data_IF_066379400874
#
_entry.id   IF_066379400874
#
_cell.length_a   1.000
_cell.length_b   1.000
_cell.length_c   1.000
_cell.angle_alpha   90.00
_cell.angle_beta   90.00
_cell.angle_gamma   90.00
#
_symmetry.space_group_name_H-M   'P 1'
#
loop_
_entity.id
_entity.type
_entity.pdbx_description
1 polymer ?
#
# COMPACT_ATOMS: atom_id res chain seq x y z
N UNK A 1 1.16 -8.02 -12.52
CA UNK A 1 1.85 -6.86 -13.40
C UNK A 1 2.36 -6.53 -12.14
N UNK A 2 3.74 -6.03 -12.31
CA UNK A 2 4.64 -5.65 -11.18
C UNK A 2 6.04 -5.04 -11.90
N UNK A 3 6.72 -3.94 -11.65
CA UNK A 3 7.45 -3.27 -12.02
C UNK A 3 8.97 -4.31 -12.20
N UNK A 4 9.13 -5.09 -11.13
CA UNK A 4 10.37 -6.15 -11.01
C UNK A 4 11.45 -5.33 -10.35
N UNK A 5 11.40 -4.00 -10.41
CA UNK A 5 12.36 -3.47 -9.29
C UNK A 5 12.98 -3.48 -8.21
N UNK A 6 12.01 -4.08 -7.43
CA UNK A 6 12.40 -4.53 -6.07
C UNK A 6 13.40 -5.63 -6.01
N UNK A 7 13.62 -6.35 -6.82
CA UNK A 7 14.67 -7.59 -7.27
C UNK A 7 15.67 -7.37 -6.99
N UNK A 8 16.17 -6.41 -8.17
CA UNK A 8 17.65 -5.93 -7.87
C UNK A 8 18.65 -5.50 -7.22
N UNK A 9 17.86 -5.11 -6.09
CA UNK A 9 17.88 -3.94 -4.93
C UNK A 9 18.02 -4.80 -3.59
N UNK A 10 17.35 -6.06 -3.85
CA UNK A 10 17.37 -7.02 -2.50
C UNK A 10 18.49 -7.66 -2.72
N UNK A 11 19.06 -7.12 -1.00
CA UNK A 11 20.14 -8.18 -1.22
C UNK A 11 20.14 -9.68 -0.67
N UNK A 12 19.01 -9.63 -0.55
CA UNK A 12 18.59 -11.65 0.05
C UNK A 12 17.71 -12.05 -0.88
N UNK A 13 17.39 -13.52 -1.02
CA UNK A 13 16.60 -14.15 -1.86
C UNK A 13 15.10 -14.62 -1.61
N UNK A 14 15.00 -13.50 -0.55
CA UNK A 14 13.58 -13.21 -0.39
C UNK A 14 12.30 -12.51 -1.34
N UNK A 15 12.63 -12.26 -1.86
CA UNK A 15 11.54 -11.90 -3.69
C UNK A 15 12.44 -13.33 -4.43
N UNK A 16 10.98 -13.77 -5.18
CA UNK A 16 11.00 -14.72 -6.19
C UNK A 16 10.10 -13.96 -7.09
N UNK A 17 10.22 -14.35 -8.30
CA UNK A 17 9.11 -14.21 -9.27
C UNK A 17 8.43 -15.41 -10.14
N UNK A 18 7.91 -15.74 -9.81
CA UNK A 18 6.72 -16.74 -10.22
C UNK A 18 5.98 -16.35 -11.52
N UNK A 19 5.88 -17.22 -12.55
CA UNK A 19 5.28 -16.41 -13.84
C UNK A 19 3.82 -17.01 -13.61
N UNK A 20 3.18 -16.21 -13.33
CA UNK A 20 1.22 -16.59 -12.85
C UNK A 20 0.79 -17.68 -13.88
N UNK A 21 1.11 -18.55 -14.31
CA UNK A 21 1.05 -19.54 -15.38
C UNK A 21 0.97 -20.99 -14.88
N UNK A 22 1.47 -20.93 -13.78
CA UNK A 22 1.13 -22.14 -12.83
C UNK A 22 0.92 -22.20 -11.67
N UNK A 23 -0.72 -22.17 -11.13
CA UNK A 23 -1.62 -22.32 -10.22
C UNK A 23 -0.69 -23.28 -9.42
N UNK A 24 0.15 -24.15 -9.44
CA UNK A 24 0.17 -24.96 -8.76
C UNK A 24 0.88 -24.84 -7.74
N UNK A 25 2.31 -23.60 -7.65
CA UNK A 25 2.97 -23.19 -6.54
C UNK A 25 1.87 -22.34 -5.55
N UNK A 26 1.48 -21.57 -6.34
CA UNK A 26 -0.05 -20.38 -5.10
C UNK A 26 -0.54 -20.84 -4.17
N UNK A 27 -1.25 -22.06 -4.79
CA UNK A 27 -2.01 -22.99 -3.59
C UNK A 27 -1.68 -22.98 -2.67
N UNK A 28 -0.36 -23.57 -2.80
CA UNK A 28 0.41 -24.26 -1.80
C UNK A 28 0.69 -23.08 -0.43
N UNK A 29 0.75 -22.02 -1.09
CA UNK A 29 1.74 -20.55 -0.61
C UNK A 29 0.31 -20.21 0.33
N UNK A 30 -0.57 -20.03 -0.23
CA UNK A 30 -1.83 -19.59 0.31
C UNK A 30 -2.04 -20.29 1.43
N UNK A 31 -2.30 -21.51 1.32
CA UNK A 31 -2.46 -23.08 2.23
C UNK A 31 -1.79 -22.43 3.16
N UNK A 32 -1.12 -22.22 3.55
CA UNK A 32 0.28 -22.09 4.48
C UNK A 32 -0.34 -20.74 5.75
N UNK A 33 0.07 -21.28 6.91
CA UNK A 33 -0.88 -20.42 7.98
C UNK A 33 -0.05 -19.15 8.62
N UNK A 34 0.97 -19.46 8.12
CA UNK A 34 2.44 -18.22 8.13
C UNK A 34 2.09 -17.27 6.93
N UNK A 35 1.50 -17.57 6.16
CA UNK A 35 1.11 -16.20 5.46
C UNK A 35 -0.84 -15.74 5.81
N UNK A 36 -0.26 -14.63 6.61
CA UNK A 36 -1.21 -13.83 6.80
C UNK A 36 -2.04 -12.91 6.66
N UNK A 37 -1.22 -12.33 5.68
CA UNK A 37 -1.59 -11.06 4.37
C UNK A 37 -0.93 -11.79 3.26
N UNK A 38 -1.96 -10.75 2.26
CA UNK A 38 -2.00 -11.50 0.57
C UNK A 38 -2.08 -9.96 -0.07
N UNK A 39 -1.35 -9.52 -0.56
CA UNK A 39 -1.06 -7.92 -1.71
C UNK A 39 -1.55 -8.18 -3.02
N UNK A 40 -2.66 -7.98 -3.94
CA UNK A 40 -3.28 -8.34 -5.15
C UNK A 40 -3.19 -7.01 -5.80
N UNK A 41 -2.18 -6.95 -6.66
CA UNK A 41 -2.09 -5.33 -8.11
C UNK A 41 -3.27 -6.03 -9.14
N UNK A 42 -4.32 -5.03 -9.26
CA UNK A 42 -4.88 -4.91 -10.38
C UNK A 42 -4.94 -3.55 -11.10
N UNK A 43 -4.16 -4.08 -12.88
CA UNK A 43 -4.11 -2.96 -13.43
C UNK A 43 -5.00 -1.93 -14.29
N UNK A 44 -6.35 -2.58 -13.89
CA UNK A 44 -7.75 -2.07 -14.34
C UNK A 44 -8.53 -2.02 -13.32
N UNK A 45 -8.93 -2.30 -12.15
CA UNK A 45 -9.41 -2.60 -11.15
C UNK A 45 -11.09 -2.73 -11.72
N UNK A 46 -10.70 -3.89 -13.19
CA UNK A 46 -12.13 -4.48 -13.31
C UNK A 46 -12.96 -5.26 -12.43
N UNK A 47 -14.39 -4.69 -12.32
CA UNK A 47 -14.90 -5.19 -11.27
C UNK A 47 -14.84 -7.33 -11.54
N UNK A 48 -15.29 -7.74 -12.36
CA UNK A 48 -15.30 -9.17 -12.89
C UNK A 48 -14.14 -9.64 -13.09
N UNK A 49 -12.98 -9.25 -13.65
CA UNK A 49 -11.95 -9.80 -13.21
C UNK A 49 -11.34 -9.56 -11.54
N UNK A 50 -11.86 -8.37 -10.96
CA UNK A 50 -11.84 -8.73 -9.46
C UNK A 50 -12.78 -10.20 -8.40
N UNK A 51 -13.95 -10.09 -9.14
CA UNK A 51 -14.83 -11.37 -9.04
C UNK A 51 -14.49 -12.73 -9.23
N UNK A 52 -14.12 -12.41 -10.32
CA UNK A 52 -13.44 -14.03 -11.09
C UNK A 52 -11.93 -14.52 -10.33
N UNK A 53 -11.33 -13.56 -9.52
CA UNK A 53 -10.14 -13.36 -9.00
C UNK A 53 -10.78 -14.42 -7.75
N UNK A 54 -11.42 -13.84 -6.98
CA UNK A 54 -11.95 -14.58 -5.54
C UNK A 54 -12.88 -15.29 -5.51
N UNK A 55 -13.73 -15.63 -7.17
CA UNK A 55 -13.93 -17.01 -7.02
C UNK A 55 -13.44 -18.23 -7.17
N UNK A 56 -12.22 -17.78 -7.45
CA UNK A 56 -11.48 -19.17 -7.72
C UNK A 56 -10.13 -19.02 -6.56
N UNK A 57 -9.70 -17.99 -5.81
CA UNK A 57 -8.95 -18.03 -4.65
C UNK A 57 -9.38 -17.40 -3.46
N UNK A 58 -10.89 -17.39 -3.68
CA UNK A 58 -11.76 -16.69 -2.12
C UNK A 58 -11.78 -17.97 -1.05
N UNK A 59 -11.59 -18.98 -0.99
CA UNK A 59 -11.28 -19.98 -0.13
C UNK A 59 -10.11 -20.07 0.68
N UNK A 60 -9.15 -19.76 -0.21
CA UNK A 60 -7.24 -19.51 0.26
C UNK A 60 -7.36 -18.36 0.96
N UNK A 61 -7.90 -17.48 0.75
CA UNK A 61 -7.69 -15.77 1.16
C UNK A 61 -9.09 -15.83 2.24
N UNK A 62 -9.08 -16.47 2.65
CA UNK A 62 -10.35 -16.54 4.23
C UNK A 62 -9.06 -16.29 5.12
N UNK A 63 -9.71 -15.46 6.04
CA UNK A 63 -8.58 -14.84 7.11
C UNK A 63 -7.53 -14.49 7.21
N UNK A 64 -7.20 -14.22 6.00
CA UNK A 64 -5.93 -13.47 5.56
C UNK A 64 -6.42 -11.74 5.56
N UNK A 65 -5.56 -10.89 5.58
CA UNK A 65 -5.42 -9.27 5.46
C UNK A 65 -5.19 -9.16 4.56
N UNK A 66 -6.26 -8.50 3.68
CA UNK A 66 -5.85 -8.43 2.22
C UNK A 66 -5.65 -7.26 2.23
N UNK A 67 -4.40 -7.23 0.54
CA UNK A 67 -4.20 -5.53 0.31
C UNK A 67 -4.16 -5.49 -0.98
N UNK A 68 -5.41 -4.59 -1.02
CA UNK A 68 -5.66 -4.26 -3.01
C UNK A 68 -5.14 -3.41 -3.38
N UNK A 69 -4.30 -3.60 -4.12
CA UNK A 69 -3.49 -2.53 -4.83
C UNK A 69 -4.14 -2.12 -6.54
N UNK A 70 -4.30 -0.68 -6.77
CA UNK A 70 -4.49 -0.18 -7.85
C UNK A 70 -4.88 0.82 -8.16
N UNK A 71 -4.30 1.77 -9.43
CA UNK A 71 -4.60 3.21 -9.37
C UNK A 71 -5.81 4.04 -10.04
N UNK A 72 -6.20 4.43 -8.80
CA UNK A 72 -7.56 4.90 -8.91
C UNK A 72 -7.80 6.21 -10.15
N UNK A 73 -6.32 6.92 -10.34
CA UNK A 73 -6.36 8.40 -10.69
C UNK A 73 -6.42 7.84 -12.49
N UNK A 74 -7.83 8.41 -12.91
CA UNK A 74 -7.99 8.53 -14.46
C UNK A 74 -9.70 7.50 -14.61
N UNK A 75 -9.25 7.25 -13.58
CA UNK A 75 -10.80 5.99 -13.47
C UNK A 75 -12.34 6.96 -12.86
N UNK A 76 -13.06 6.91 -13.60
CA UNK A 76 -14.51 7.56 -13.34
C UNK A 76 -14.43 7.47 -11.83
N UNK A 77 -15.51 8.62 -11.17
CA UNK A 77 -15.70 8.30 -9.92
C UNK A 77 -16.94 7.08 -9.38
N UNK A 78 -17.60 6.89 -10.53
CA UNK A 78 -18.68 5.53 -10.92
C UNK A 78 -17.68 3.93 -10.67
N UNK A 79 -16.99 4.02 -11.56
CA UNK A 79 -16.24 3.38 -11.38
C UNK A 79 -15.12 2.93 -9.92
N UNK A 80 -14.87 3.62 -9.65
CA UNK A 80 -13.98 3.27 -8.07
C UNK A 80 -14.56 3.47 -7.23
N UNK A 81 -15.95 3.92 -7.33
CA UNK A 81 -17.42 2.87 -6.24
C UNK A 81 -17.62 1.54 -6.49
N UNK A 82 -17.81 1.37 -8.05
CA UNK A 82 -18.11 -0.12 -8.13
C UNK A 82 -17.10 -1.05 -7.36
N UNK A 83 -16.01 -0.54 -7.73
CA UNK A 83 -14.68 -1.20 -7.03
C UNK A 83 -14.65 -1.26 -5.40
N UNK A 84 -14.81 -0.19 -4.54
CA UNK A 84 -14.80 -0.47 -3.27
C UNK A 84 -16.10 -1.16 -2.88
N UNK A 85 -16.99 -1.10 -3.57
CA UNK A 85 -18.46 -2.00 -3.39
C UNK A 85 -18.17 -3.54 -3.48
N UNK A 86 -17.38 -3.90 -4.60
CA UNK A 86 -17.13 -5.42 -4.92
C UNK A 86 -16.14 -5.67 -3.86
N UNK A 87 -15.38 -4.94 -3.53
CA UNK A 87 -14.24 -5.40 -2.68
C UNK A 87 -14.55 -5.67 -1.07
N UNK A 88 -15.36 -4.70 -1.28
CA UNK A 88 -16.52 -4.40 0.27
C UNK A 88 -17.57 -5.93 0.92
N UNK A 89 -17.70 -6.43 -0.36
CA UNK A 89 -18.77 -7.47 -0.56
C UNK A 89 -17.90 -9.01 -0.40
N UNK A 90 -16.66 -8.59 -1.58
CA UNK A 90 -15.77 -10.16 -1.27
C UNK A 90 -15.41 -10.73 -0.07
N UNK A 91 -14.49 -9.45 0.60
CA UNK A 91 -13.67 -9.23 1.51
C UNK A 91 -14.61 -9.51 2.80
N UNK A 92 -14.31 -10.17 3.56
CA UNK A 92 -15.04 -10.22 5.30
C UNK A 92 -14.24 -9.54 5.60
N UNK A 93 -14.62 -8.82 6.54
CA UNK A 93 -13.99 -7.58 7.59
C UNK A 93 -13.38 -6.70 7.26
N UNK A 94 -11.76 -6.21 7.80
CA UNK A 94 -11.19 -4.86 7.08
C UNK A 94 -10.08 -5.71 6.53
N UNK A 95 -9.82 -4.57 5.52
CA UNK A 95 -8.46 -5.11 4.13
C UNK A 95 -8.12 -3.58 4.06
N UNK A 96 -7.25 -3.37 2.96
CA UNK A 96 -6.98 -1.78 3.08
C UNK A 96 -6.52 -2.14 1.18
N UNK A 97 -7.20 -0.70 1.02
CA UNK A 97 -6.89 -0.21 -0.70
C UNK A 97 -5.54 0.73 -0.80
N UNK A 98 -4.57 -0.04 -1.36
CA UNK A 98 -3.21 1.08 -1.34
C UNK A 98 -3.28 0.87 -2.62
N UNK A 99 -3.65 2.86 -3.07
CA UNK A 99 -3.03 3.76 -4.18
C UNK A 99 -1.72 3.28 -4.59
N UNK A 100 -1.75 2.57 -5.79
CA UNK A 100 -0.37 2.91 -6.68
C UNK A 100 -0.48 4.08 -7.17
N UNK A 101 0.84 4.81 -7.24
CA UNK A 101 1.80 5.93 -8.08
C UNK A 101 2.15 5.91 -9.65
N UNK A 102 2.80 6.10 -9.76
CA UNK A 102 3.42 6.54 -11.10
C UNK A 102 4.68 7.28 -10.78
N UNK A 103 5.79 7.25 -10.71
CA UNK A 103 6.39 5.37 -10.97
C UNK A 103 5.90 4.45 -9.58
N UNK A 104 5.81 3.26 -9.60
CA UNK A 104 5.56 2.68 -8.73
C UNK A 104 6.96 2.16 -7.89
N UNK A 105 7.46 2.58 -8.19
CA UNK A 105 9.40 2.18 -7.81
C UNK A 105 10.05 3.81 -7.05
N UNK A 106 10.41 3.52 -6.40
CA UNK A 106 10.99 4.51 -5.13
C UNK A 106 12.02 5.57 -6.60
N UNK A 107 12.10 6.49 -6.66
CA UNK A 107 12.89 7.53 -6.78
C UNK A 107 12.90 8.99 -5.59
N UNK A 108 14.51 9.72 -5.94
CA UNK A 108 14.91 10.36 -4.68
C UNK A 108 13.75 11.84 -5.21
N UNK A 109 13.05 11.76 -6.93
CA UNK A 109 11.94 12.95 -6.99
C UNK A 109 11.38 13.55 -5.92
N UNK A 110 11.17 14.10 -5.25
CA UNK A 110 10.11 15.09 -4.32
C UNK A 110 8.67 14.73 -4.94
N UNK A 111 8.56 15.36 -6.02
CA UNK A 111 7.11 14.56 -6.47
C UNK A 111 6.88 13.64 -6.51
N UNK A 112 7.67 12.40 -6.91
CA UNK A 112 6.89 10.98 -7.34
C UNK A 112 6.08 10.44 -6.25
N UNK A 113 5.74 10.84 -4.82
CA UNK A 113 5.02 10.27 -4.15
C UNK A 113 3.52 11.19 -4.36
N UNK A 114 3.38 12.12 -4.56
CA UNK A 114 2.28 13.46 -4.98
C UNK A 114 0.96 12.45 -6.16
N UNK A 115 1.47 11.85 -7.00
CA UNK A 115 0.29 11.43 -7.90
C UNK A 115 -0.49 10.34 -6.79
N UNK A 116 -0.11 9.33 -5.79
CA UNK A 116 -0.46 8.94 -5.11
C UNK A 116 -1.39 9.71 -4.24
N UNK A 117 -1.17 10.19 -3.40
CA UNK A 117 -1.59 10.96 -2.52
C UNK A 117 -2.65 11.57 -3.04
N UNK A 118 -2.39 12.40 -4.37
CA UNK A 118 -3.50 13.16 -4.74
C UNK A 118 -4.88 11.89 -5.11
N UNK A 119 -4.55 10.96 -5.64
CA UNK A 119 -5.55 10.25 -6.00
C UNK A 119 -6.25 9.05 -5.25
N UNK A 120 -5.39 9.22 -3.76
CA UNK A 120 -6.17 8.66 -2.32
C UNK A 120 -6.94 9.81 -1.74
N UNK A 121 -6.48 11.11 -2.28
CA UNK A 121 -7.63 12.07 -1.56
C UNK A 121 -8.76 12.41 -2.52
N UNK A 122 -8.99 11.87 -3.54
CA UNK A 122 -9.44 11.88 -4.42
C UNK A 122 -10.67 10.74 -3.71
N UNK A 123 -10.30 9.87 -3.88
CA UNK A 123 -10.63 8.33 -3.31
C UNK A 123 -11.49 8.41 -1.81
N UNK A 124 -10.97 9.04 -0.99
CA UNK A 124 -11.26 9.13 0.49
C UNK A 124 -12.51 9.43 0.74
N UNK A 125 -13.52 10.76 -0.48
CA UNK A 125 -14.85 10.81 -0.01
C UNK A 125 -15.81 9.32 -0.04
N UNK A 126 -15.67 8.74 -0.78
CA UNK A 126 -16.04 7.08 -0.98
C UNK A 126 -16.05 6.11 0.01
N UNK A 127 -15.14 6.23 0.59
CA UNK A 127 -14.86 5.24 1.83
C UNK A 127 -15.11 5.55 3.23
N UNK A 128 -15.80 6.96 3.24
CA UNK A 128 -16.49 7.40 4.27
C UNK A 128 -17.43 6.30 4.22
N UNK A 129 -18.44 5.61 3.78
CA UNK A 129 -19.35 4.42 3.59
C UNK A 129 -18.84 3.05 3.85
N UNK A 130 -17.74 3.25 3.81
CA UNK A 130 -16.80 2.01 4.38
C UNK A 130 -15.50 1.80 5.35
N UNK A 131 -15.95 1.66 6.92
CA UNK A 131 -15.15 2.07 7.59
C UNK A 131 -14.04 0.67 8.15
N UNK A 132 -14.69 -0.31 7.31
CA UNK A 132 -13.48 -1.28 7.02
C UNK A 132 -12.16 -1.34 6.05
N UNK A 133 -12.07 -0.09 5.47
CA UNK A 133 -10.82 0.17 4.45
C UNK A 133 -10.06 0.86 4.57
N UNK A 134 -8.98 0.40 5.31
CA UNK A 134 -7.74 0.84 5.22
C UNK A 134 -7.54 2.29 3.77
N UNK A 135 -6.92 3.12 3.68
CA UNK A 135 -6.70 4.18 2.85
C UNK A 135 -5.24 4.07 3.05
N UNK A 136 -4.37 3.50 2.11
CA UNK A 136 -2.82 3.43 2.09
C UNK A 136 -2.39 4.03 0.45
N UNK A 137 -0.96 4.68 0.63
CA UNK A 137 0.13 4.44 -0.44
C UNK A 137 0.43 3.83 -1.03
N UNK A 138 1.16 3.99 -1.81
CA UNK A 138 2.58 2.71 -2.22
C UNK A 138 3.54 3.33 -3.29
N UNK A 139 2.98 4.18 -4.02
CA UNK A 139 4.01 4.56 -5.28
C UNK A 139 4.82 5.94 -4.94
N UNK A 140 6.08 5.92 -5.28
CA UNK A 140 7.05 6.94 -5.04
C UNK A 140 7.22 7.21 -3.86
N UNK A 141 6.71 6.69 -2.75
CA UNK A 141 6.94 6.89 -1.48
C UNK A 141 8.56 6.95 -1.03
N UNK A 142 9.04 8.44 -0.92
CA UNK A 142 10.46 8.57 -0.09
C UNK A 142 10.60 9.48 0.64
N UNK A 143 11.57 10.49 1.33
CA UNK A 143 11.79 10.97 2.07
C UNK A 143 11.40 12.39 2.11
N UNK A 144 10.78 13.04 0.72
CA UNK A 144 9.75 14.16 0.84
C UNK A 144 8.81 13.88 0.87
N UNK A 145 7.74 12.27 0.84
CA UNK A 145 6.56 12.19 1.20
C UNK A 145 5.54 12.69 2.64
N UNK A 146 6.81 12.56 3.13
CA UNK A 146 6.38 13.69 4.75
C UNK A 146 5.86 15.04 4.52
N UNK A 147 6.41 15.10 4.03
CA UNK A 147 6.39 17.00 3.28
C UNK A 147 4.92 17.01 2.92
N UNK A 148 4.51 15.89 1.51
CA UNK A 148 2.89 16.00 1.13
C UNK A 148 2.43 15.63 1.88
N UNK A 149 2.47 15.08 2.88
CA UNK A 149 1.04 14.12 3.97
C UNK A 149 0.82 15.38 5.01
N UNK A 150 1.53 16.48 5.44
CA UNK A 150 1.26 17.79 6.05
C UNK A 150 0.69 18.43 5.27
N UNK A 151 0.69 18.65 4.25
CA UNK A 151 0.18 19.95 2.96
C UNK A 151 -1.11 20.32 3.03
N UNK A 152 -2.01 19.71 3.71
CA UNK A 152 -3.60 19.56 3.35
C UNK A 152 -3.42 20.85 4.11
N UNK A 153 -4.30 22.40 2.77
CA UNK A 153 -4.49 23.25 3.71
C UNK A 153 -5.90 23.20 3.96
N UNK A 154 -6.24 23.46 5.40
CA UNK A 154 -8.05 23.79 5.58
C UNK A 154 -8.11 24.73 5.01
N UNK A 155 -9.33 25.13 4.04
CA UNK A 155 -9.78 25.73 3.52
C UNK A 155 -10.84 26.62 4.35
N UNK A 156 -10.96 26.16 6.03
CA UNK A 156 -11.56 26.93 6.83
C UNK A 156 -10.77 27.76 8.11
N UNK A 157 -9.67 27.34 7.75
CA UNK A 157 -9.03 28.03 8.77
C UNK A 157 -7.36 28.29 8.14
N UNK A 158 -7.00 28.24 6.82
CA UNK A 158 -6.01 28.65 6.63
C UNK A 158 -4.50 27.98 6.84
N UNK A 159 -4.44 27.50 7.58
CA UNK A 159 -4.07 26.70 8.67
C UNK A 159 -3.61 25.15 7.33
N UNK A 160 -1.52 24.58 7.57
CA UNK A 160 -2.04 23.63 6.93
C UNK A 160 -1.88 22.65 7.95
N UNK A 161 -3.06 21.47 7.63
CA UNK A 161 -3.33 20.09 8.41
C UNK A 161 -2.83 18.83 7.94
N UNK A 162 -2.06 17.75 8.70
CA UNK A 162 -1.83 16.66 8.25
C UNK A 162 -3.53 15.94 7.57
N UNK A 163 -3.24 15.14 6.59
CA UNK A 163 -3.72 14.07 5.80
C UNK A 163 -4.33 13.08 6.66
N UNK A 164 -5.51 13.37 7.28
CA UNK A 164 -6.01 11.94 7.99
C UNK A 164 -6.71 10.88 7.67
N UNK A 165 -6.56 10.99 6.42
CA UNK A 165 -7.56 10.21 5.41
C UNK A 165 -6.65 8.78 5.17
N UNK A 166 -5.42 8.90 5.01
CA UNK A 166 -4.47 7.74 4.56
C UNK A 166 -3.98 7.25 5.57
N UNK A 167 -4.12 6.09 5.75
CA UNK A 167 -3.74 5.43 7.45
C UNK A 167 -2.39 4.62 7.51
N UNK A 168 -1.55 4.71 6.43
CA UNK A 168 -0.54 3.80 5.93
C UNK A 168 0.28 4.09 4.97
N UNK A 169 1.08 3.85 4.44
CA UNK A 169 2.85 4.14 3.08
C UNK A 169 2.94 2.62 3.05
N UNK A 170 2.86 2.22 2.21
CA UNK A 170 4.19 1.01 1.79
C UNK A 170 5.13 2.27 0.81
N UNK A 171 6.27 1.29 1.33
CA UNK A 171 7.55 1.73 1.03
C UNK A 171 8.49 0.13 0.76
N UNK A 172 8.63 0.26 -0.75
CA UNK A 172 9.63 -0.60 -0.67
C UNK A 172 11.19 -0.42 -1.16
N UNK A 173 11.78 -0.22 -1.79
CA UNK A 173 13.30 -0.09 -2.36
C UNK A 173 13.63 1.11 -1.27
N UNK A 174 13.14 2.27 -1.20
CA UNK A 174 13.70 3.16 -0.33
C UNK A 174 14.05 2.66 1.06
N UNK A 175 12.81 2.24 1.93
CA UNK A 175 13.26 1.53 3.03
C UNK A 175 14.26 0.52 3.17
N UNK A 176 14.19 -0.60 2.05
CA UNK A 176 14.99 -1.25 2.22
C UNK A 176 16.63 -0.77 1.61
N UNK A 177 17.07 0.51 1.26
CA UNK A 177 18.09 1.13 0.91
C UNK A 177 18.58 1.60 2.90
N UNK A 178 17.61 2.45 3.31
CA UNK A 178 17.44 2.98 4.39
C UNK A 178 17.89 1.80 5.97
N UNK A 179 17.44 0.51 5.59
CA UNK A 179 17.80 -0.41 6.33
C UNK A 179 18.69 -1.19 6.72
N UNK A 180 19.27 -1.30 5.08
CA UNK A 180 20.78 -1.95 4.87
C UNK A 180 21.84 -0.88 5.15
N UNK A 181 21.92 0.14 4.39
CA UNK A 181 22.53 1.41 5.03
C UNK A 181 22.77 1.70 6.34
N UNK A 182 21.65 1.54 7.32
CA UNK A 182 21.94 1.11 8.43
C UNK A 182 22.70 0.14 9.28
N UNK A 183 22.75 -0.41 8.67
CA UNK A 183 22.96 -2.29 9.44
C UNK A 183 24.51 -2.25 9.02
N UNK A 184 24.45 -1.73 7.67
CA UNK A 184 26.00 -1.31 7.04
C UNK A 184 26.97 -0.45 8.06
N UNK A 185 26.40 0.55 8.89
CA UNK A 185 26.63 1.76 8.97
C UNK A 185 26.91 0.95 10.80
N UNK A 186 26.63 -0.13 11.02
CA UNK A 186 26.05 -0.01 12.45
C UNK A 186 27.01 -1.19 12.93
N UNK A 187 27.62 -1.37 13.81
CA UNK A 187 27.98 -2.53 14.90
C UNK A 187 26.83 -3.84 15.28
N UNK A 188 25.82 -3.08 15.17
CA UNK A 188 24.82 -3.86 15.92
C UNK A 188 23.53 -4.15 15.47
N UNK A 189 22.83 -4.99 15.06
CA UNK A 189 21.68 -4.79 14.41
C UNK A 189 20.53 -3.96 15.10
N UNK A 190 20.44 -3.50 16.78
CA UNK A 190 19.55 -2.55 17.63
C UNK A 190 19.95 -1.49 17.05
N UNK A 191 20.82 -0.80 16.66
CA UNK A 191 20.71 0.36 16.45
C UNK A 191 20.65 0.64 15.09
N UNK A 192 20.53 -0.20 14.15
CA UNK A 192 20.38 -0.06 12.71
C UNK A 192 18.66 -0.10 12.50
N UNK A 193 17.71 -0.60 13.60
CA UNK A 193 16.36 -0.99 13.96
C UNK A 193 15.87 0.60 14.20
N UNK A 194 16.88 1.33 15.06
CA UNK A 194 16.53 2.63 16.08
C UNK A 194 16.99 3.40 14.83
N UNK A 195 17.93 3.46 13.69
CA UNK A 195 17.86 4.75 12.66
C UNK A 195 16.92 4.92 12.29
N UNK A 196 16.71 3.29 11.59
CA UNK A 196 15.13 2.86 10.89
C UNK A 196 13.72 3.24 11.01
N UNK A 197 13.84 3.60 12.40
CA UNK A 197 12.30 3.69 13.24
C UNK A 197 12.22 5.37 12.96
N UNK A 198 13.58 5.81 13.51
CA UNK A 198 13.93 7.45 13.37
C UNK A 198 13.38 7.72 11.87
N UNK A 199 13.74 7.41 10.86
CA UNK A 199 13.35 7.50 9.68
C UNK A 199 12.08 7.62 8.92
N UNK A 200 11.14 6.62 9.97
CA UNK A 200 10.39 6.62 9.97
C UNK A 200 8.72 7.68 10.77
N UNK A 201 9.43 8.00 12.00
CA UNK A 201 9.28 8.72 12.75
C UNK A 201 7.92 10.53 11.88
N UNK A 202 8.46 11.21 10.92
CA UNK A 202 7.74 11.93 10.72
C UNK A 202 6.52 11.28 9.63
N UNK A 203 5.80 10.13 9.66
CA UNK A 203 5.18 9.78 9.02
C UNK A 203 4.05 9.13 9.98
N UNK A 204 3.91 9.67 11.27
CA UNK A 204 2.83 9.54 12.49
C UNK A 204 1.53 9.64 11.72
N UNK A 205 0.61 8.58 11.81
CA UNK A 205 -0.60 8.53 11.16
C UNK A 205 -1.70 7.86 12.73
N UNK A 206 -2.91 9.26 12.54
CA UNK A 206 -3.80 8.90 13.54
C UNK A 206 -4.30 7.48 13.51
N UNK A 207 -4.32 6.78 14.47
CA UNK A 207 -4.77 5.86 14.41
C UNK A 207 -6.56 5.60 14.30
N UNK A 208 -7.60 5.45 13.37
CA UNK A 208 -8.94 5.48 13.81
C UNK A 208 -9.64 4.94 14.58
N UNK A 209 -8.34 3.83 15.33
CA UNK A 209 -9.08 2.92 15.99
C UNK A 209 -8.45 2.80 17.48
N UNK A 210 -7.75 3.35 17.72
CA UNK A 210 -7.33 3.98 19.57
C UNK A 210 -7.53 5.19 19.84
N UNK A 211 -8.37 5.71 20.84
CA UNK A 211 -8.33 6.55 21.23
C UNK A 211 -7.07 7.36 21.75
N UNK A 212 -6.61 8.62 21.48
CA UNK A 212 -5.43 9.22 22.03
C UNK A 212 -5.44 9.42 23.62
#
# INVERSE_FOLDING_TARGET
>A
YGCGRCLPVCPTTALDLDAFVLRDGLVQVLADDRVESVEIHSAQADCYLIERCFDDLGPLLAGKYISFCYRPAGLETTHNRAVIETLSRLIPGRFMIQVDGNPMSATSDAQSSRPAIEAALALSPLLRDYPQVDLTVSGGINAHTAHWLRQTMDSSTGKIQPIQVIQGLGMGTFARHWVWDALDASAHPDDAIEQARALLAPFCFPSRHSPC
#
